data_IF_907313005689
#
_entry.id   IF_907313005689
#
_cell.length_a   1.000
_cell.length_b   1.000
_cell.length_c   1.000
_cell.angle_alpha   90.00
_cell.angle_beta   90.00
_cell.angle_gamma   90.00
#
_symmetry.space_group_name_H-M   'P 1'
#
loop_
_entity.id
_entity.type
_entity.pdbx_description
1 polymer ?
#
# COMPACT_ATOMS: atom_id res chain seq x y z
N UNK A 1 -4.77 -7.05 7.64
CA UNK A 1 -3.51 -7.59 7.43
C UNK A 1 -3.76 -8.56 6.76
N UNK A 2 -2.95 -9.05 5.44
CA UNK A 2 -3.43 -9.97 4.57
C UNK A 2 -1.53 -10.90 4.84
N UNK A 3 -1.52 -12.43 5.35
CA UNK A 3 -0.59 -13.47 4.94
C UNK A 3 -0.59 -13.75 4.04
N UNK A 4 0.67 -14.10 2.88
CA UNK A 4 1.04 -14.41 1.94
C UNK A 4 2.11 -15.46 2.23
N UNK A 5 1.89 -16.90 1.55
CA UNK A 5 2.81 -17.92 1.70
C UNK A 5 3.26 -17.98 -0.02
N UNK A 6 4.13 -17.69 -0.57
CA UNK A 6 5.23 -17.42 -1.61
C UNK A 6 5.79 -18.97 -1.74
N UNK A 7 5.87 -18.92 -3.32
CA UNK A 7 6.92 -20.03 -4.38
C UNK A 7 6.55 -20.82 -3.75
N UNK A 8 5.23 -21.52 -3.53
CA UNK A 8 4.52 -22.86 -3.69
C UNK A 8 4.46 -23.43 -5.22
N UNK A 9 5.30 -24.49 -5.45
CA UNK A 9 5.30 -25.37 -6.63
C UNK A 9 5.79 -26.60 -6.66
N UNK A 10 5.94 -27.68 -7.47
CA UNK A 10 5.37 -29.38 -7.63
C UNK A 10 7.46 -29.61 -6.48
N UNK A 11 8.61 -28.39 -6.46
CA UNK A 11 9.69 -29.11 -6.34
C UNK A 11 9.63 -28.28 -4.96
N UNK A 12 8.50 -27.57 -4.08
CA UNK A 12 8.53 -27.61 -2.67
C UNK A 12 8.46 -28.52 -1.70
N UNK A 13 9.68 -29.66 -1.93
CA UNK A 13 9.65 -30.62 -1.20
C UNK A 13 10.03 -30.92 0.44
N UNK A 14 9.58 -31.02 1.43
CA UNK A 14 9.86 -31.64 2.57
C UNK A 14 9.39 -29.83 3.45
N UNK A 15 8.78 -29.39 3.04
CA UNK A 15 7.63 -27.99 3.62
C UNK A 15 6.68 -28.10 4.49
N UNK A 16 7.24 -27.76 5.51
CA UNK A 16 6.08 -28.36 6.45
C UNK A 16 4.60 -27.53 6.04
N UNK A 17 4.37 -27.62 4.73
CA UNK A 17 3.19 -26.84 4.40
C UNK A 17 1.68 -27.92 5.22
N UNK A 18 1.72 -28.90 5.50
CA UNK A 18 0.78 -29.70 6.39
C UNK A 18 1.14 -29.07 8.11
N UNK A 19 2.25 -28.51 8.26
CA UNK A 19 2.51 -28.10 9.53
C UNK A 19 1.77 -26.95 10.13
N UNK A 20 2.19 -26.10 8.77
CA UNK A 20 1.82 -24.39 8.63
C UNK A 20 0.13 -24.42 8.32
N UNK A 21 -0.17 -25.44 7.87
CA UNK A 21 -1.73 -25.12 7.59
C UNK A 21 -2.52 -25.78 8.69
N UNK A 22 -1.78 -26.81 9.44
CA UNK A 22 -2.31 -27.20 11.03
C UNK A 22 -2.10 -25.76 12.27
N UNK A 23 -1.11 -24.83 11.53
CA UNK A 23 -0.67 -24.15 12.76
C UNK A 23 -1.40 -22.45 12.49
N UNK A 24 -1.55 -22.60 11.35
CA UNK A 24 -2.55 -21.14 10.69
C UNK A 24 -3.95 -21.60 10.95
N UNK A 25 -4.13 -22.81 11.22
CA UNK A 25 -5.67 -22.97 11.20
C UNK A 25 -6.18 -23.00 12.77
N UNK A 26 -5.01 -23.88 13.47
CA UNK A 26 -4.98 -23.50 15.39
C UNK A 26 -5.21 -22.15 15.83
N UNK A 27 -3.90 -20.61 14.75
CA UNK A 27 -4.36 -19.37 15.41
C UNK A 27 -5.60 -18.63 14.43
N UNK A 28 -6.39 -19.27 13.62
CA UNK A 28 -7.29 -18.80 13.21
C UNK A 28 -6.92 -17.83 12.30
N UNK A 29 -5.74 -18.08 11.85
CA UNK A 29 -5.00 -17.28 10.45
C UNK A 29 -5.72 -17.35 9.43
N UNK A 30 -6.37 -16.47 8.21
CA UNK A 30 -6.58 -16.40 6.97
C UNK A 30 -5.24 -16.44 5.89
N UNK A 31 -4.99 -17.02 5.11
CA UNK A 31 -3.59 -16.56 4.53
C UNK A 31 -3.81 -16.94 2.75
N UNK A 32 -3.33 -16.68 1.96
CA UNK A 32 -2.92 -16.38 0.41
C UNK A 32 -1.62 -17.41 0.11
N UNK A 33 -1.63 -18.43 -0.87
CA UNK A 33 -1.28 -19.03 -1.16
C UNK A 33 -0.42 -18.98 -2.71
N UNK A 34 0.92 -18.36 -2.63
CA UNK A 34 1.04 -18.13 -4.32
C UNK A 34 1.37 -19.16 -4.90
N UNK A 35 0.99 -20.07 -5.89
CA UNK A 35 1.48 -21.50 -6.67
C UNK A 35 1.87 -21.04 -7.93
N UNK A 36 2.70 -21.68 -7.57
CA UNK A 36 4.09 -21.76 -9.61
C UNK A 36 3.35 -23.58 -10.10
N UNK A 37 2.34 -23.26 -11.18
CA UNK A 37 2.49 -24.86 -11.59
C UNK A 37 3.36 -25.31 -12.20
N UNK A 38 4.64 -24.97 -12.38
CA UNK A 38 5.32 -26.04 -13.20
C UNK A 38 6.63 -25.52 -12.80
N UNK A 39 7.49 -26.38 -11.92
CA UNK A 39 8.77 -26.05 -11.60
C UNK A 39 10.06 -26.17 -12.55
N UNK A 40 10.69 -25.80 -12.67
CA UNK A 40 11.95 -26.18 -13.72
C UNK A 40 13.17 -25.73 -13.10
N UNK A 41 14.00 -26.51 -13.70
CA UNK A 41 15.40 -26.24 -13.22
C UNK A 41 16.53 -26.60 -14.48
N UNK A 42 16.86 -25.65 -15.18
CA UNK A 42 17.82 -25.57 -16.01
C UNK A 42 18.97 -26.58 -16.29
N UNK A 43 19.10 -26.32 -14.79
CA UNK A 43 20.83 -26.77 -14.59
C UNK A 43 20.64 -28.31 -13.98
N UNK A 44 19.94 -28.60 -13.78
CA UNK A 44 19.55 -30.29 -13.25
C UNK A 44 18.59 -31.06 -14.18
N UNK A 45 18.50 -30.13 -15.31
CA UNK A 45 17.47 -30.47 -16.18
C UNK A 45 15.73 -31.40 -15.60
N UNK A 46 15.63 -30.42 -14.86
CA UNK A 46 13.90 -31.12 -14.04
C UNK A 46 12.70 -30.00 -14.46
N UNK A 47 12.29 -30.75 -14.67
CA UNK A 47 10.70 -29.89 -14.94
C UNK A 47 9.71 -31.12 -14.47
N UNK A 48 8.79 -30.24 -13.51
CA UNK A 48 8.11 -31.19 -13.05
C UNK A 48 6.36 -30.26 -12.50
N UNK A 49 5.47 -31.13 -13.27
CA UNK A 49 3.76 -30.43 -12.76
C UNK A 49 3.00 -30.38 -12.05
N UNK A 50 3.12 -29.92 -11.40
CA UNK A 50 1.60 -29.70 -10.30
C UNK A 50 0.15 -30.83 -10.29
N UNK A 51 -0.03 -30.81 -11.71
CA UNK A 51 -1.35 -31.81 -12.30
C UNK A 51 -0.28 -33.61 -11.93
N UNK A 52 0.67 -33.70 -11.91
CA UNK A 52 1.52 -34.98 -11.68
C UNK A 52 1.44 -35.10 -10.47
N UNK A 53 1.92 -34.29 -9.40
CA UNK A 53 1.61 -34.02 -7.93
C UNK A 53 0.52 -34.31 -6.98
N UNK A 54 0.17 -35.85 -7.22
CA UNK A 54 -1.40 -35.89 -5.85
C UNK A 54 -0.88 -35.46 -4.76
N UNK A 55 0.39 -35.62 -4.47
CA UNK A 55 0.39 -35.20 -2.74
C UNK A 55 0.61 -34.02 -2.60
N UNK A 56 0.96 -32.77 -3.28
CA UNK A 56 0.80 -31.30 -3.34
C UNK A 56 -0.49 -31.19 -3.21
N UNK A 57 -1.18 -31.49 -4.51
CA UNK A 57 -2.72 -31.31 -4.53
C UNK A 57 -3.39 -31.75 -3.51
N UNK A 58 -3.12 -32.50 -2.71
CA UNK A 58 -3.92 -32.89 -1.80
C UNK A 58 -3.54 -32.37 -0.21
N UNK A 59 -2.62 -31.81 -0.31
CA UNK A 59 -2.16 -30.27 0.67
C UNK A 59 -2.71 -29.35 0.32
N UNK A 60 -2.62 -28.65 -0.78
CA UNK A 60 -3.28 -27.09 -1.42
C UNK A 60 -5.14 -27.48 -1.18
N UNK A 61 -5.56 -28.48 -1.35
CA UNK A 61 -7.13 -28.69 -1.46
C UNK A 61 -7.43 -28.65 0.46
N UNK A 62 -6.47 -29.00 1.14
CA UNK A 62 -6.58 -28.95 2.49
C UNK A 62 -6.12 -27.45 3.43
N UNK A 63 -5.47 -26.77 2.69
CA UNK A 63 -5.21 -25.66 2.87
C UNK A 63 -6.51 -24.68 2.34
N UNK A 64 -7.02 -24.58 1.62
CA UNK A 64 -8.08 -24.15 0.73
C UNK A 64 -9.38 -24.04 1.95
N UNK A 65 -9.66 -25.71 2.60
CA UNK A 65 -10.41 -26.15 3.45
C UNK A 65 -10.12 -25.19 4.98
N UNK A 66 -9.17 -24.82 4.79
CA UNK A 66 -8.65 -24.00 6.46
C UNK A 66 -8.47 -22.53 6.11
N UNK A 67 -9.25 -22.08 5.48
CA UNK A 67 -9.16 -20.55 4.89
C UNK A 67 -7.92 -20.13 4.04
N UNK A 68 -7.50 -21.13 3.56
CA UNK A 68 -6.10 -20.43 2.36
C UNK A 68 -6.94 -19.98 0.97
N UNK A 69 -6.32 -19.24 0.34
CA UNK A 69 -6.72 -18.64 -1.17
C UNK A 69 -5.82 -18.71 -2.04
N UNK A 70 -5.91 -19.53 -3.43
CA UNK A 70 -4.72 -19.83 -3.99
C UNK A 70 -4.44 -18.39 -4.74
N UNK A 71 -3.21 -18.13 -5.06
CA UNK A 71 -3.37 -17.31 -5.96
C UNK A 71 -1.88 -17.52 -7.05
N UNK A 72 -2.10 -17.41 -7.89
CA UNK A 72 -1.09 -17.45 -8.84
C UNK A 72 0.16 -16.75 -9.37
N UNK A 73 1.33 -17.32 -9.57
CA UNK A 73 2.49 -16.56 -9.24
C UNK A 73 3.17 -17.44 -10.34
N UNK A 74 2.57 -16.88 -11.64
CA UNK A 74 2.75 -17.18 -13.02
C UNK A 74 3.10 -18.24 -13.04
N UNK A 75 2.97 -18.83 -14.41
CA UNK A 75 3.12 -20.58 -14.84
C UNK A 75 4.34 -21.13 -14.65
N UNK A 76 5.70 -20.79 -14.76
CA UNK A 76 6.69 -21.17 -14.08
C UNK A 76 7.79 -20.28 -13.45
N UNK A 77 7.28 -19.19 -13.24
CA UNK A 77 7.93 -18.26 -12.54
C UNK A 77 9.43 -18.24 -12.62
N UNK A 78 9.92 -18.40 -14.01
CA UNK A 78 11.37 -18.24 -14.58
C UNK A 78 11.55 -17.80 -15.97
N UNK A 79 12.18 -17.17 -16.64
CA UNK A 79 12.37 -16.99 -18.01
C UNK A 79 13.95 -17.65 -18.13
N UNK A 80 15.17 -18.06 -17.95
CA UNK A 80 16.54 -18.79 -18.31
C UNK A 80 17.06 -19.30 -16.52
N UNK A 81 16.90 -18.92 -15.70
CA UNK A 81 17.37 -19.27 -14.59
C UNK A 81 15.87 -20.83 -13.77
N UNK A 82 15.99 -20.81 -12.33
CA UNK A 82 15.35 -21.80 -11.94
C UNK A 82 13.93 -21.11 -11.33
N UNK A 83 12.88 -21.58 -11.37
CA UNK A 83 11.18 -21.60 -10.77
C UNK A 83 11.38 -20.88 -9.43
N UNK A 84 11.44 -19.79 -9.15
CA UNK A 84 11.50 -18.68 -7.70
C UNK A 84 12.13 -18.42 -7.73
N UNK A 85 13.32 -18.54 -8.22
CA UNK A 85 14.74 -17.33 -8.13
C UNK A 85 14.79 -16.36 -9.52
N UNK A 86 14.26 -16.78 -10.61
CA UNK A 86 14.34 -16.04 -11.73
C UNK A 86 12.84 -15.21 -12.06
N UNK A 87 12.71 -14.29 -12.69
CA UNK A 87 11.70 -13.43 -13.24
C UNK A 87 10.87 -14.49 -14.56
N UNK A 88 9.94 -14.11 -14.82
CA UNK A 88 9.12 -14.68 -15.91
C UNK A 88 9.09 -14.02 -17.39
N UNK A 89 8.62 -13.55 -16.63
CA UNK A 89 8.17 -11.96 -17.67
C UNK A 89 9.13 -10.17 -17.84
N UNK A 90 10.59 -10.73 -17.21
CA UNK A 90 11.31 -9.80 -17.09
C UNK A 90 12.88 -10.49 -17.69
N UNK A 91 13.85 -9.95 -17.91
CA UNK A 91 14.94 -10.46 -18.38
C UNK A 91 15.76 -9.57 -17.51
N UNK A 92 16.40 -9.74 -16.28
CA UNK A 92 16.98 -8.87 -15.57
C UNK A 92 18.15 -8.46 -15.63
N UNK A 93 18.52 -9.05 -16.43
CA UNK A 93 20.28 -8.88 -16.69
C UNK A 93 20.44 -7.80 -17.83
N UNK A 94 19.82 -7.40 -18.43
CA UNK A 94 19.30 -6.42 -19.85
C UNK A 94 18.44 -5.32 -19.07
N UNK A 95 17.58 -5.52 -17.55
CA UNK A 95 16.53 -4.66 -17.61
C UNK A 95 15.68 -4.77 -18.45
N UNK A 96 14.77 -5.59 -19.27
CA UNK A 96 13.83 -5.19 -20.32
C UNK A 96 12.80 -6.64 -20.12
N UNK A 97 11.79 -6.36 -20.81
CA UNK A 97 10.61 -7.58 -21.17
C UNK A 97 11.64 -8.61 -21.67
N UNK A 98 10.95 -9.92 -21.08
CA UNK A 98 11.73 -11.16 -21.91
C UNK A 98 11.87 -10.90 -23.87
N UNK A 99 12.31 -11.69 -24.32
CA UNK A 99 12.29 -11.42 -25.59
C UNK A 99 11.51 -12.14 -26.62
N UNK A 100 10.15 -12.76 -25.67
CA UNK A 100 9.33 -12.99 -26.03
C UNK A 100 8.16 -12.21 -26.19
N UNK A 101 8.30 -11.02 -25.64
CA UNK A 101 7.31 -10.48 -24.69
C UNK A 101 6.14 -9.84 -25.91
N UNK A 102 5.11 -10.15 -25.51
CA UNK A 102 3.91 -10.10 -26.58
C UNK A 102 2.79 -10.18 -25.62
N UNK A 103 1.73 -9.61 -26.29
CA UNK A 103 0.06 -10.18 -25.48
C UNK A 103 -0.04 -11.81 -25.38
N UNK A 104 -0.03 -11.98 -26.71
CA UNK A 104 -0.08 -13.08 -26.72
C UNK A 104 1.00 -14.52 -26.26
N UNK A 105 2.14 -13.97 -25.94
CA UNK A 105 3.42 -14.64 -24.92
C UNK A 105 2.39 -14.78 -23.59
N UNK A 106 1.79 -13.41 -22.61
CA UNK A 106 1.44 -14.13 -21.51
C UNK A 106 0.24 -14.15 -21.31
N UNK A 107 -0.69 -14.21 -22.38
CA UNK A 107 -1.60 -15.13 -22.09
C UNK A 107 -1.93 -16.74 -22.33
N UNK A 108 -0.51 -16.99 -23.65
CA UNK A 108 -0.71 -17.74 -23.68
C UNK A 108 0.29 -18.80 -22.05
N UNK A 109 1.12 -18.07 -21.34
CA UNK A 109 1.56 -18.52 -20.05
C UNK A 109 0.20 -18.56 -18.87
N UNK A 110 -0.21 -17.50 -18.88
CA UNK A 110 -1.35 -17.27 -17.84
C UNK A 110 -2.24 -18.53 -17.94
N UNK A 111 -2.98 -18.51 -19.25
CA UNK A 111 -3.45 -19.75 -19.75
C UNK A 111 -3.77 -20.92 -19.72
N UNK A 112 -2.14 -21.62 -19.16
CA UNK A 112 -1.78 -22.71 -19.50
C UNK A 112 -1.43 -22.84 -18.12
N UNK A 113 -1.02 -22.15 -17.05
CA UNK A 113 -1.59 -22.02 -15.55
C UNK A 113 -2.89 -22.84 -14.87
N UNK A 114 -3.63 -21.99 -15.90
CA UNK A 114 -4.85 -22.12 -15.53
C UNK A 114 -5.47 -23.44 -15.85
N UNK A 115 -5.11 -23.74 -16.77
CA UNK A 115 -5.62 -25.31 -17.26
C UNK A 115 -4.87 -25.92 -16.36
N UNK A 116 -3.38 -25.93 -15.73
CA UNK A 116 -2.89 -26.99 -15.01
C UNK A 116 -3.85 -27.21 -13.64
N UNK A 117 -3.69 -26.14 -13.48
CA UNK A 117 -4.59 -25.82 -12.06
C UNK A 117 -5.87 -26.70 -11.68
N UNK A 118 -6.65 -26.03 -13.37
CA UNK A 118 -8.13 -26.63 -13.29
C UNK A 118 -7.91 -28.42 -13.54
N UNK A 119 -7.16 -28.70 -13.81
CA UNK A 119 -6.60 -30.20 -13.82
C UNK A 119 -6.54 -30.98 -12.62
N UNK A 120 -6.04 -30.18 -11.86
CA UNK A 120 -5.27 -30.67 -10.78
C UNK A 120 -7.02 -30.61 -9.46
N UNK A 121 -7.93 -29.96 -10.06
CA UNK A 121 -9.07 -29.50 -9.76
C UNK A 121 -8.86 -28.38 -8.39
N UNK A 122 -7.92 -27.36 -8.27
CA UNK A 122 -7.67 -26.19 -8.09
C UNK A 122 -7.96 -25.10 -8.83
N UNK A 123 -8.01 -23.75 -8.48
CA UNK A 123 -9.01 -22.86 -9.69
C UNK A 123 -8.46 -21.39 -8.51
N UNK A 124 -8.16 -20.09 -9.19
CA UNK A 124 -8.23 -18.65 -8.76
C UNK A 124 -8.46 -17.78 -9.35
N UNK A 125 -8.83 -16.90 -8.49
CA UNK A 125 -8.68 -15.34 -9.72
C UNK A 125 -8.13 -14.61 -8.91
N UNK A 126 -7.14 -14.72 -8.82
CA UNK A 126 -6.13 -13.86 -7.98
C UNK A 126 -4.46 -13.78 -8.63
N UNK A 127 -3.98 -13.08 -9.03
CA UNK A 127 -2.74 -13.29 -9.92
C UNK A 127 -1.82 -12.52 -8.99
N UNK A 128 -0.03 -12.67 -9.12
CA UNK A 128 0.86 -12.28 -8.62
C UNK A 128 1.84 -12.42 -9.29
N UNK A 129 2.24 -11.34 -10.01
CA UNK A 129 3.40 -11.16 -10.75
C UNK A 129 4.61 -11.96 -10.33
N UNK A 130 5.33 -12.68 -11.01
CA UNK A 130 6.51 -12.83 -10.61
C UNK A 130 7.58 -12.03 -10.44
N UNK A 131 8.12 -11.83 -9.06
CA UNK A 131 9.29 -10.65 -8.53
C UNK A 131 8.27 -9.09 -8.97
N UNK A 132 6.74 -8.74 -8.61
CA UNK A 132 6.37 -7.75 -9.27
C UNK A 132 6.88 -7.13 -10.59
N UNK A 133 7.27 -7.88 -11.58
CA UNK A 133 7.60 -7.13 -12.51
C UNK A 133 7.78 -7.55 -14.43
N UNK A 134 7.14 -7.29 -14.77
CA UNK A 134 6.64 -7.78 -16.74
C UNK A 134 5.84 -6.36 -16.90
N UNK A 135 5.84 -6.47 -18.52
CA UNK A 135 5.96 -5.29 -19.27
C UNK A 135 4.07 -4.30 -19.34
N UNK A 136 4.01 -3.21 -19.47
CA UNK A 136 2.56 -2.82 -19.50
C UNK A 136 2.10 -3.75 -20.61
N UNK A 137 2.52 -4.70 -21.62
CA UNK A 137 1.40 -5.26 -22.56
C UNK A 137 0.89 -6.49 -21.56
N UNK A 138 2.12 -7.29 -20.45
CA UNK A 138 1.77 -8.27 -20.35
C UNK A 138 0.42 -7.73 -19.09
N UNK A 139 0.65 -6.59 -18.20
CA UNK A 139 0.05 -6.48 -16.86
C UNK A 139 -1.72 -5.60 -17.77
N UNK A 140 -1.60 -5.50 -19.22
CA UNK A 140 -3.14 -5.44 -19.52
C UNK A 140 -3.66 -6.82 -20.01
N UNK A 141 -3.01 -7.57 -19.95
CA UNK A 141 -3.36 -9.57 -20.01
C UNK A 141 -3.58 -9.60 -19.07
N UNK A 142 -3.03 -9.35 -18.00
CA UNK A 142 -3.38 -9.78 -16.36
C UNK A 142 -4.49 -9.31 -15.81
N UNK A 143 -5.11 -8.11 -16.51
CA UNK A 143 -6.17 -6.83 -15.61
C UNK A 143 -7.33 -7.85 -16.36
N UNK A 144 -7.46 -8.17 -17.90
CA UNK A 144 -8.23 -8.14 -18.70
C UNK A 144 -8.31 -9.63 -17.86
N UNK A 145 -7.65 -10.52 -17.59
CA UNK A 145 -7.89 -11.68 -16.81
C UNK A 145 -8.51 -12.22 -15.51
N UNK A 146 -7.57 -11.16 -14.70
CA UNK A 146 -8.02 -11.35 -12.81
C UNK A 146 -8.35 -10.20 -12.51
N UNK A 147 -9.73 -10.59 -11.47
CA UNK A 147 -10.13 -9.22 -11.11
C UNK A 147 -9.36 -9.53 -10.07
N UNK A 148 -8.20 -9.74 -9.25
CA UNK A 148 -7.73 -9.62 -8.12
C UNK A 148 -6.29 -9.32 -8.90
N UNK A 149 -5.41 -8.41 -8.79
CA UNK A 149 -3.75 -8.32 -8.29
C UNK A 149 -3.34 -8.07 -7.47
N UNK A 150 -2.35 -8.92 -6.37
CA UNK A 150 -1.38 -8.77 -6.11
C UNK A 150 0.09 -8.60 -6.74
N UNK A 151 0.17 -7.32 -6.51
CA UNK A 151 1.36 -6.08 -7.35
C UNK A 151 1.11 -4.78 -7.16
N UNK A 152 2.33 -3.94 -7.13
CA UNK A 152 2.39 -2.81 -6.06
C UNK A 152 2.22 -1.54 -7.69
N UNK A 153 1.93 -2.64 -8.91
CA UNK A 153 2.04 -2.00 -10.24
C UNK A 153 1.97 -0.24 -10.42
N UNK A 154 3.02 0.35 -10.81
CA UNK A 154 3.30 1.66 -11.00
C UNK A 154 3.66 2.45 -9.76
N UNK A 155 4.16 1.90 -8.56
CA UNK A 155 4.58 2.36 -7.64
C UNK A 155 3.27 2.84 -6.76
N UNK A 156 1.99 2.55 -7.32
CA UNK A 156 0.96 3.01 -5.92
C UNK A 156 0.95 1.51 -4.88
N UNK A 157 1.59 2.38 -3.73
CA UNK A 157 1.45 1.88 -2.54
C UNK A 157 0.75 2.44 -1.31
N UNK A 158 -0.26 2.22 -1.20
CA UNK A 158 -1.30 2.36 -0.54
C UNK A 158 -1.90 1.35 0.83
N UNK A 159 -2.30 1.80 2.28
CA UNK A 159 -2.28 1.06 3.10
C UNK A 159 -3.78 0.11 3.43
N UNK A 160 -4.34 0.14 1.47
CA UNK A 160 -5.59 0.03 1.35
C UNK A 160 -6.22 -0.98 0.09
N UNK A 161 -7.01 -1.74 -0.09
CA UNK A 161 -7.37 -2.41 -1.31
C UNK A 161 -7.96 -0.96 -2.47
N UNK A 162 -7.23 -1.05 -3.66
CA UNK A 162 -8.01 -0.24 -4.35
C UNK A 162 -8.26 -0.81 -5.54
N UNK A 163 -9.61 -0.16 -6.46
CA UNK A 163 -9.83 -0.37 -7.35
C UNK A 163 -9.50 0.34 -9.07
N UNK A 164 -9.20 -0.43 -9.81
CA UNK A 164 -8.63 0.30 -11.04
C UNK A 164 -9.37 -0.34 -11.97
N UNK A 165 -10.29 0.39 -13.15
CA UNK A 165 -11.33 -0.43 -14.16
C UNK A 165 -12.39 -1.37 -13.42
N UNK A 166 -11.87 -2.51 -13.84
CA UNK A 166 -12.22 -3.77 -13.30
C UNK A 166 -11.19 -4.21 -11.67
N UNK A 167 -9.98 -3.63 -11.99
CA UNK A 167 -9.50 -5.15 -10.98
C UNK A 167 -8.72 -4.55 -9.68
N UNK A 168 -9.22 -5.09 -9.04
CA UNK A 168 -8.55 -4.79 -7.52
C UNK A 168 -7.36 -5.31 -7.12
N UNK A 169 -6.23 -4.19 -6.41
CA UNK A 169 -4.85 -4.11 -6.25
C UNK A 169 -4.95 -4.81 -5.14
N UNK A 170 -4.22 -5.16 -4.41
CA UNK A 170 -3.63 -5.63 -2.99
C UNK A 170 -3.32 -4.21 -2.27
N UNK A 171 -3.47 -3.97 -0.87
CA UNK A 171 -2.79 -2.84 -0.27
C UNK A 171 -1.04 -3.04 -0.15
N UNK A 172 -0.31 -2.40 0.12
CA UNK A 172 1.08 -1.68 0.58
C UNK A 172 1.39 -3.75 0.96
N UNK A 173 2.64 -3.71 -0.13
CA UNK A 173 3.42 -5.16 0.91
C UNK A 173 4.21 -4.29 2.00
N UNK A 174 4.63 -5.16 3.03
CA UNK A 174 5.83 -4.86 3.72
C UNK A 174 7.04 -5.05 3.95
N UNK A 175 7.06 -6.65 2.81
CA UNK A 175 8.03 -7.14 2.26
C UNK A 175 7.84 -8.55 3.08
N UNK A 176 9.15 -9.09 3.52
CA UNK A 176 8.96 -10.86 3.52
C UNK A 176 9.88 -11.05 4.96
N UNK A 177 10.19 -11.78 5.74
CA UNK A 177 10.63 -12.17 6.24
C UNK A 177 12.26 -13.34 5.42
N UNK A 178 13.61 -12.69 5.84
CA UNK A 178 14.56 -13.20 4.96
C UNK A 178 15.89 -13.41 6.31
N UNK A 179 15.41 -12.44 7.24
CA UNK A 179 16.32 -11.98 8.61
C UNK A 179 15.73 -11.72 10.17
N UNK A 180 15.63 -12.02 10.68
CA UNK A 180 15.22 -11.36 12.35
C UNK A 180 15.12 -10.59 12.24
N UNK A 181 16.15 -8.93 11.48
CA UNK A 181 16.02 -8.12 11.66
C UNK A 181 14.67 -7.44 10.75
N UNK A 182 14.37 -8.31 9.53
CA UNK A 182 13.27 -8.13 8.58
C UNK A 182 12.03 -8.01 9.48
N UNK A 183 12.03 -8.93 10.73
CA UNK A 183 10.97 -9.32 11.26
C UNK A 183 10.73 -8.26 12.18
N UNK A 184 11.51 -7.04 12.38
CA UNK A 184 11.21 -6.05 13.29
C UNK A 184 10.48 -5.43 12.50
N UNK A 185 11.21 -4.76 10.80
CA UNK A 185 10.60 -3.75 10.28
C UNK A 185 9.56 -3.95 9.62
N UNK A 186 8.78 -5.23 9.62
CA UNK A 186 7.58 -5.64 8.99
C UNK A 186 6.79 -4.90 10.28
N UNK A 187 7.02 -5.33 11.60
CA UNK A 187 6.01 -4.90 12.54
C UNK A 187 6.30 -3.34 12.78
N UNK A 188 7.83 -3.03 12.96
CA UNK A 188 7.39 -1.59 13.10
C UNK A 188 6.73 -0.77 11.73
N UNK A 189 6.95 -1.02 10.30
CA UNK A 189 6.24 -0.54 9.91
C UNK A 189 4.39 -0.65 9.74
N UNK A 190 4.25 -1.88 10.26
CA UNK A 190 2.98 -2.42 10.02
C UNK A 190 2.25 -1.10 11.61
N UNK A 191 2.60 -0.93 12.46
CA UNK A 191 2.57 -0.53 13.82
C UNK A 191 2.37 1.37 12.77
N UNK A 192 3.61 1.58 12.40
CA UNK A 192 3.06 3.46 11.55
C UNK A 192 2.06 3.59 11.01
N UNK A 193 1.73 2.48 10.23
CA UNK A 193 0.69 2.56 9.29
C UNK A 193 -0.77 2.44 10.09
N UNK A 194 -0.99 1.77 11.18
CA UNK A 194 -1.73 1.51 11.89
C UNK A 194 -2.07 2.97 12.74
N UNK A 195 -0.85 3.35 13.45
CA UNK A 195 -1.09 4.63 13.58
C UNK A 195 -1.91 5.84 12.90
N UNK A 196 -1.65 5.87 11.56
CA UNK A 196 -1.59 7.30 10.95
C UNK A 196 -3.11 7.09 10.17
N UNK A 197 -3.76 5.62 10.38
CA UNK A 197 -4.96 5.06 9.50
C UNK A 197 -5.99 4.37 10.28
N UNK A 198 -7.14 4.69 10.46
CA UNK A 198 -8.32 3.90 10.81
C UNK A 198 -8.55 2.93 10.87
N UNK A 199 -8.40 2.48 8.87
CA UNK A 199 -8.70 0.88 8.85
C UNK A 199 -8.12 0.38 7.48
N UNK A 200 -6.30 0.63 8.06
CA UNK A 200 -5.58 0.37 7.44
C UNK A 200 -5.44 -1.14 6.86
N UNK A 201 -5.50 -1.27 5.62
CA UNK A 201 -4.80 -2.74 5.21
C UNK A 201 -3.43 -2.98 4.76
N UNK A 202 -2.58 -4.09 4.93
CA UNK A 202 -1.43 -4.08 4.95
C UNK A 202 -1.16 -5.73 4.76
N UNK A 203 -0.19 -5.71 3.72
CA UNK A 203 0.25 -7.17 3.92
C UNK A 203 1.71 -7.96 3.34
N UNK A 204 2.39 -9.14 3.90
CA UNK A 204 3.58 -9.41 3.69
C UNK A 204 3.43 -11.04 3.42
N UNK A 205 4.72 -11.21 3.17
CA UNK A 205 4.54 -12.64 2.88
C UNK A 205 5.86 -13.28 3.32
N UNK A 206 5.91 -14.68 3.64
CA UNK A 206 6.72 -15.53 4.38
C UNK A 206 6.95 -16.97 3.48
N UNK A 207 7.91 -17.34 3.23
CA UNK A 207 8.56 -18.64 2.46
C UNK A 207 8.18 -19.39 3.31
N UNK A 208 7.41 -20.61 2.41
CA UNK A 208 6.91 -22.12 3.16
C UNK A 208 8.56 -22.75 4.09
N UNK A 209 9.88 -22.69 3.09
CA UNK A 209 10.83 -23.65 3.19
C UNK A 209 11.44 -23.08 4.66
N UNK A 210 11.08 -21.53 5.50
CA UNK A 210 11.61 -21.46 6.58
C UNK A 210 10.78 -21.91 7.91
N UNK A 211 10.33 -22.82 7.91
CA UNK A 211 9.11 -22.95 9.20
C UNK A 211 9.92 -23.75 9.92
N UNK A 212 10.42 -24.25 8.92
CA UNK A 212 11.45 -25.43 9.90
C UNK A 212 12.95 -24.89 10.98
N UNK A 213 13.22 -23.87 10.17
CA UNK A 213 14.20 -22.79 11.00
C UNK A 213 14.25 -22.81 12.71
N UNK A 214 15.53 -22.46 12.76
CA UNK A 214 15.44 -22.62 14.64
C UNK A 214 14.94 -20.67 14.37
N UNK A 215 15.58 -20.22 13.60
CA UNK A 215 15.10 -18.46 14.26
C UNK A 215 14.26 -17.66 13.67
N UNK A 216 13.80 -18.22 12.12
CA UNK A 216 12.92 -17.74 11.55
C UNK A 216 11.31 -18.60 11.07
N UNK A 217 11.35 -19.89 11.78
CA UNK A 217 10.52 -20.87 11.45
C UNK A 217 9.24 -20.40 12.49
N UNK A 218 8.42 -21.35 12.97
CA UNK A 218 7.39 -21.48 13.09
C UNK A 218 7.09 -20.26 14.67
N UNK A 219 8.09 -20.16 15.66
CA UNK A 219 8.23 -19.39 16.65
C UNK A 219 8.18 -18.05 16.07
N UNK A 220 8.88 -17.72 15.37
CA UNK A 220 9.07 -16.34 14.93
C UNK A 220 8.06 -15.66 14.35
N UNK A 221 7.36 -16.61 13.54
CA UNK A 221 6.06 -16.75 12.82
C UNK A 221 4.97 -16.43 13.61
N UNK A 222 4.71 -17.17 14.31
CA UNK A 222 3.77 -16.95 15.89
C UNK A 222 4.01 -15.28 16.58
N UNK A 223 5.24 -15.18 16.94
CA UNK A 223 5.40 -13.32 17.23
C UNK A 223 5.19 -13.00 16.89
N UNK A 224 5.45 -12.73 15.27
CA UNK A 224 4.71 -12.00 14.33
C UNK A 224 3.69 -12.20 14.46
N UNK A 225 2.58 -12.86 14.55
CA UNK A 225 1.11 -12.88 14.06
C UNK A 225 0.40 -12.18 15.36
N UNK A 226 1.35 -12.63 16.63
CA UNK A 226 1.07 -11.73 17.62
C UNK A 226 1.05 -10.49 17.90
N UNK A 227 2.34 -10.18 17.70
CA UNK A 227 2.76 -8.86 17.82
C UNK A 227 1.67 -7.86 16.96
N UNK A 228 1.37 -8.32 16.06
CA UNK A 228 0.36 -7.69 14.81
C UNK A 228 -0.83 -7.77 15.12
N UNK A 229 -1.38 -8.93 15.90
CA UNK A 229 -2.93 -8.64 16.69
C UNK A 229 -2.90 -7.41 17.65
N UNK A 230 -1.73 -7.78 18.68
CA UNK A 230 -1.23 -6.65 19.60
C UNK A 230 -1.09 -5.51 19.26
N UNK A 231 -0.72 -4.81 17.91
CA UNK A 231 -0.98 -3.72 17.30
C UNK A 231 -2.52 -3.24 16.84
N UNK A 232 -3.32 -3.92 16.78
CA UNK A 232 -4.46 -3.75 16.77
C UNK A 232 -4.77 -4.66 14.95
N UNK A 233 -4.06 -5.32 14.18
CA UNK A 233 -4.19 -5.90 12.87
C UNK A 233 -5.47 -6.93 13.27
N UNK A 234 -5.89 -7.36 12.48
CA UNK A 234 -7.06 -8.79 12.06
C UNK A 234 -6.88 -9.06 10.63
N UNK A 235 -5.90 -10.70 11.14
CA UNK A 235 -5.93 -11.43 10.01
C UNK A 235 -7.00 -11.77 9.02
N UNK A 236 -6.76 -11.15 7.62
CA UNK A 236 -8.13 -11.31 6.44
C UNK A 236 -7.57 -12.04 5.13
N UNK A 237 -9.21 -12.65 4.57
CA UNK A 237 -8.81 -13.12 3.39
C UNK A 237 -8.61 -11.44 2.62
N UNK A 238 -8.17 -11.48 1.34
CA UNK A 238 -8.80 -10.11 0.56
C UNK A 238 -9.90 -9.86 0.28
N UNK A 239 -10.60 -10.58 0.04
CA UNK A 239 -12.55 -11.18 -0.67
C UNK A 239 -13.13 -10.45 0.82
N UNK A 240 -12.64 -10.47 2.40
CA UNK A 240 -12.94 -9.65 3.52
C UNK A 240 -13.00 -8.15 2.93
N UNK A 241 -11.64 -7.98 2.71
CA UNK A 241 -11.36 -6.27 2.63
C UNK A 241 -12.51 -5.69 1.66
N UNK A 242 -13.09 -6.76 0.44
CA UNK A 242 -13.85 -6.55 -0.42
C UNK A 242 -15.49 -6.21 0.36
N UNK A 243 -15.60 -7.17 1.03
CA UNK A 243 -16.95 -7.18 1.29
C UNK A 243 -17.17 -6.13 2.35
N UNK A 244 -15.97 -5.90 3.32
CA UNK A 244 -16.35 -5.03 4.27
C UNK A 244 -15.93 -3.22 3.21
N UNK A 245 -16.49 -3.36 1.98
CA UNK A 245 -16.79 -2.13 1.13
C UNK A 245 -17.67 -1.56 2.34
N UNK A 246 -17.37 -0.35 3.36
CA UNK A 246 -18.45 -0.45 3.93
C UNK A 246 -19.49 0.52 2.86
N UNK A 247 -20.72 0.31 2.99
CA UNK A 247 -21.79 0.87 1.65
C UNK A 247 -21.35 2.28 1.26
N UNK A 248 -21.97 2.74 0.49
CA UNK A 248 -21.72 4.16 0.17
C UNK A 248 -22.32 5.36 1.63
N UNK A 249 -22.97 4.30 2.07
CA UNK A 249 -24.12 4.93 2.85
C UNK A 249 -23.39 5.29 4.28
N UNK A 250 -22.24 4.35 4.48
CA UNK A 250 -21.72 3.84 6.10
C UNK A 250 -20.75 4.95 5.43
N UNK A 251 -20.32 4.96 4.23
CA UNK A 251 -18.64 6.07 4.02
C UNK A 251 -19.66 7.32 4.31
N UNK A 252 -20.54 7.78 3.82
CA UNK A 252 -21.03 9.21 4.00
C UNK A 252 -21.57 9.36 5.60
N UNK A 253 -21.75 8.62 6.32
CA UNK A 253 -22.30 8.71 7.28
C UNK A 253 -20.84 8.69 8.30
N UNK A 254 -19.93 8.04 8.26
CA UNK A 254 -18.74 8.04 9.10
C UNK A 254 -18.17 9.45 8.51
N UNK A 255 -18.49 9.69 7.10
CA UNK A 255 -18.01 11.14 6.59
C UNK A 255 -18.21 12.66 6.73
N UNK A 256 -19.77 11.84 7.23
CA UNK A 256 -20.65 13.05 8.14
C UNK A 256 -20.56 12.95 9.26
N UNK A 257 -19.24 12.03 10.04
CA UNK A 257 -19.51 12.69 11.52
C UNK A 257 -17.83 13.16 11.95
N UNK A 258 -17.08 13.36 10.36
CA UNK A 258 -15.94 13.79 10.45
C UNK A 258 -15.36 15.04 9.40
N UNK A 259 -16.57 15.67 8.57
CA UNK A 259 -16.64 16.45 7.49
C UNK A 259 -16.50 17.97 8.78
N UNK A 260 -14.92 18.52 8.32
CA UNK A 260 -14.64 19.49 9.46
C UNK A 260 -15.27 20.31 8.34
N UNK A 261 -15.93 21.47 8.30
CA UNK A 261 -16.70 22.50 7.28
C UNK A 261 -15.90 23.72 7.60
N UNK A 262 -14.99 23.47 6.92
CA UNK A 262 -13.77 24.58 7.27
C UNK A 262 -13.84 25.75 6.10
N UNK A 263 -13.37 27.02 6.38
CA UNK A 263 -12.57 27.99 5.57
C UNK A 263 -11.48 28.50 5.47
N UNK A 264 -10.82 28.75 4.44
CA UNK A 264 -9.37 29.99 5.36
C UNK A 264 -9.70 31.11 4.48
N UNK A 265 -9.33 32.07 5.73
CA UNK A 265 -9.24 33.16 5.68
C UNK A 265 -7.56 34.13 5.59
N UNK A 266 -7.33 34.27 4.31
CA UNK A 266 -5.64 34.65 3.92
C UNK A 266 -5.80 36.34 4.39
N UNK A 267 -4.44 36.63 4.91
CA UNK A 267 -4.18 38.43 5.34
C UNK A 267 -3.35 38.52 4.21
N UNK A 268 -3.34 39.18 3.10
CA UNK A 268 -2.46 39.62 2.18
C UNK A 268 -1.76 41.05 2.60
N UNK A 269 -2.35 41.64 3.84
CA UNK A 269 -2.15 42.86 4.54
C UNK A 269 -1.80 42.74 5.76
N UNK A 270 -1.18 43.66 6.07
CA UNK A 270 -0.73 43.81 8.10
C UNK A 270 -2.31 44.47 8.32
N UNK A 271 -2.88 44.75 7.97
CA UNK A 271 -4.47 45.03 8.86
C UNK A 271 -5.62 44.25 8.50
N UNK A 272 -5.56 43.28 7.38
CA UNK A 272 -6.40 42.81 6.66
C UNK A 272 -7.88 42.45 7.52
N UNK A 273 -7.50 42.23 8.60
CA UNK A 273 -8.45 41.80 9.89
C UNK A 273 -9.04 42.57 10.43
N UNK A 274 -8.67 43.87 10.42
CA UNK A 274 -9.11 45.25 11.32
C UNK A 274 -10.24 45.39 10.29
N UNK A 275 -10.53 44.76 9.48
CA UNK A 275 -11.77 45.30 8.28
C UNK A 275 -13.07 45.75 8.90
N UNK A 276 -13.53 46.81 8.62
CA UNK A 276 -14.86 46.66 8.93
C UNK A 276 -15.97 45.60 8.49
N UNK A 277 -15.87 45.00 8.02
CA UNK A 277 -16.42 44.07 7.07
C UNK A 277 -16.03 42.66 7.38
N UNK A 278 -15.20 42.78 8.59
CA UNK A 278 -14.61 41.22 8.89
C UNK A 278 -15.87 40.85 9.72
N UNK A 279 -16.61 41.47 10.50
CA UNK A 279 -17.56 41.00 11.57
C UNK A 279 -19.36 40.37 10.69
N UNK A 280 -19.36 41.03 9.54
CA UNK A 280 -20.26 40.66 8.68
C UNK A 280 -19.72 38.96 8.10
N UNK A 281 -18.65 39.49 7.50
CA UNK A 281 -18.09 37.73 7.11
C UNK A 281 -18.30 36.87 8.17
N UNK A 282 -17.70 36.98 9.22
CA UNK A 282 -18.07 36.00 10.04
C UNK A 282 -19.14 35.75 10.61
N UNK A 283 -20.31 36.59 10.76
CA UNK A 283 -21.70 35.97 10.73
C UNK A 283 -22.45 35.18 9.65
N UNK A 284 -21.51 35.70 8.38
CA UNK A 284 -22.37 34.59 7.48
C UNK A 284 -21.60 33.40 7.29
N UNK A 285 -20.41 33.28 7.90
CA UNK A 285 -19.52 31.95 8.19
C UNK A 285 -20.17 31.13 8.90
N UNK A 286 -20.88 32.04 9.84
CA UNK A 286 -21.56 30.93 11.10
C UNK A 286 -23.25 30.78 10.43
N UNK A 287 -23.79 31.35 9.86
CA UNK A 287 -24.91 31.15 9.29
C UNK A 287 -25.18 29.87 8.36
N UNK A 288 -23.57 30.03 7.41
CA UNK A 288 -23.62 28.17 6.69
C UNK A 288 -23.33 27.29 7.36
N UNK A 289 -23.18 27.36 8.61
CA UNK A 289 -22.50 26.56 9.78
C UNK A 289 -21.13 25.87 9.69
N UNK A 290 -20.01 26.92 8.88
CA UNK A 290 -18.69 26.79 9.42
C UNK A 290 -18.15 26.71 10.73
N UNK A 291 -17.26 25.45 11.03
CA UNK A 291 -17.04 25.06 12.28
C UNK A 291 -15.48 25.64 12.97
N UNK A 292 -14.70 25.15 11.74
CA UNK A 292 -13.45 25.66 11.43
C UNK A 292 -12.75 26.77 10.56
N UNK A 293 -12.10 27.55 10.93
CA UNK A 293 -11.45 28.47 10.51
C UNK A 293 -9.76 28.25 9.90
N UNK A 294 -9.27 28.71 8.80
CA UNK A 294 -7.90 28.26 9.20
C UNK A 294 -7.20 29.96 8.54
N UNK A 295 -6.89 30.57 9.43
CA UNK A 295 -6.45 31.81 9.60
C UNK A 295 -4.97 31.39 8.99
N UNK A 296 -4.35 32.19 8.12
CA UNK A 296 -3.44 32.12 7.20
C UNK A 296 -2.56 33.70 6.89
N UNK A 297 -1.41 34.07 7.31
CA UNK A 297 -0.53 34.82 7.29
C UNK A 297 0.54 34.58 6.56
N UNK A 298 1.29 35.57 5.52
CA UNK A 298 2.37 35.43 5.02
C UNK A 298 3.31 35.82 5.62
N UNK A 299 4.89 34.71 5.73
CA UNK A 299 6.11 35.58 6.05
C UNK A 299 6.56 35.64 4.59
N UNK A 300 8.04 35.87 4.58
CA UNK A 300 8.79 36.10 3.22
C UNK A 300 9.91 35.71 3.11
N UNK A 301 10.15 35.69 1.79
CA UNK A 301 11.91 35.00 1.82
C UNK A 301 12.03 35.72 0.41
N UNK A 302 13.45 36.61 0.03
CA UNK A 302 13.88 37.20 -0.95
C UNK A 302 13.76 36.51 -2.31
N UNK A 303 13.95 35.24 -2.68
CA UNK A 303 13.73 34.31 -4.18
C UNK A 303 14.12 33.21 -3.59
N UNK A 304 14.00 32.29 -4.82
CA UNK A 304 13.86 30.59 -4.46
C UNK A 304 14.83 30.52 -3.31
N UNK A 305 16.09 30.85 -3.37
CA UNK A 305 17.31 30.31 -3.08
C UNK A 305 17.70 30.63 -1.58
N UNK A 306 17.08 32.04 -1.20
CA UNK A 306 16.90 32.72 -0.10
C UNK A 306 16.39 31.82 1.24
N UNK A 307 17.21 31.52 2.16
CA UNK A 307 17.25 30.53 3.58
C UNK A 307 16.83 31.57 4.62
N UNK A 308 16.72 32.83 4.34
CA UNK A 308 16.30 34.04 5.54
C UNK A 308 14.19 33.99 5.16
N UNK A 309 14.14 34.03 6.26
CA UNK A 309 12.83 34.49 6.37
C UNK A 309 12.19 35.98 7.12
N UNK A 310 11.13 36.53 6.60
CA UNK A 310 11.02 37.57 7.33
C UNK A 310 9.89 38.04 7.50
N UNK A 311 9.81 39.20 8.24
CA UNK A 311 7.92 39.68 8.08
C UNK A 311 8.11 40.76 7.37
N UNK A 312 7.46 40.66 6.43
CA UNK A 312 6.87 42.00 5.07
C UNK A 312 6.10 43.23 5.83
N UNK A 313 6.64 44.25 6.31
CA UNK A 313 6.01 45.76 6.78
C UNK A 313 4.07 45.88 6.09
N UNK A 314 4.14 45.02 4.79
CA UNK A 314 2.76 45.92 4.32
C UNK A 314 1.88 44.25 4.32
N UNK A 315 2.47 43.77 3.97
CA UNK A 315 1.80 42.18 3.60
C UNK A 315 1.47 40.95 4.77
N UNK A 316 2.66 41.32 5.67
CA UNK A 316 2.09 40.53 6.38
C UNK A 316 1.39 41.06 7.72
N UNK A 317 0.34 39.72 8.13
CA UNK A 317 -0.67 40.34 9.45
C UNK A 317 0.30 40.90 10.56
N UNK A 318 -0.19 41.89 11.16
CA UNK A 318 0.39 41.91 12.35
C UNK A 318 -0.42 41.28 13.82
N UNK A 319 0.64 41.54 14.86
CA UNK A 319 0.23 40.48 15.89
C UNK A 319 -0.97 41.12 16.63
N UNK A 320 -1.33 42.25 16.26
CA UNK A 320 -2.62 42.87 16.89
C UNK A 320 -3.83 42.50 15.99
N UNK A 321 -3.53 42.35 14.56
CA UNK A 321 -4.45 42.38 13.78
C UNK A 321 -4.70 40.65 14.09
N UNK A 322 -3.85 39.66 14.10
CA UNK A 322 -4.09 38.15 14.52
C UNK A 322 -4.54 37.77 15.72
N UNK A 323 -4.35 38.36 17.01
CA UNK A 323 -4.76 38.40 18.36
C UNK A 323 -6.14 38.76 18.01
N UNK A 324 -6.75 39.69 17.18
CA UNK A 324 -8.16 40.12 17.19
C UNK A 324 -9.18 39.34 16.47
N UNK A 325 -8.58 38.78 15.26
CA UNK A 325 -9.53 38.04 14.59
C UNK A 325 -9.22 36.68 15.35
N UNK A 326 -8.52 36.15 15.93
CA UNK A 326 -8.39 34.95 16.66
C UNK A 326 -9.51 35.04 18.03
N UNK A 327 -9.48 36.20 18.66
CA UNK A 327 -10.30 36.63 20.05
C UNK A 327 -11.68 36.87 18.97
N UNK A 328 -11.96 37.29 18.15
CA UNK A 328 -13.59 37.42 17.70
C UNK A 328 -14.14 35.81 16.99
N UNK A 329 -12.98 34.78 16.64
CA UNK A 329 -13.68 33.49 16.47
C UNK A 329 -13.73 32.91 17.20
N UNK A 330 -13.08 32.66 18.10
CA UNK A 330 -12.93 31.96 19.67
C UNK A 330 -14.62 32.74 19.86
N UNK A 331 -14.83 34.06 20.33
CA UNK A 331 -15.84 34.92 20.65
C UNK A 331 -17.63 34.11 19.74
N UNK A 332 -17.21 33.46 18.61
CA UNK A 332 -18.03 33.18 17.97
C UNK A 332 -18.11 31.78 17.86
N UNK A 333 -16.82 30.74 18.44
CA UNK A 333 -17.56 29.25 18.54
C UNK A 333 -16.53 28.81 17.73
N UNK A 334 -15.92 29.39 16.74
CA UNK A 334 -15.41 28.48 15.76
C UNK A 334 -14.14 28.05 16.46
N UNK A 335 -13.26 26.63 15.82
CA UNK A 335 -12.29 25.98 16.11
C UNK A 335 -11.27 26.93 14.94
N UNK A 336 -9.97 27.31 15.28
CA UNK A 336 -9.22 27.70 14.84
C UNK A 336 -7.87 26.67 14.50
N UNK A 337 -7.38 27.12 13.46
CA UNK A 337 -5.79 26.81 13.18
C UNK A 337 -4.88 28.16 11.87
N UNK A 338 -3.61 28.30 13.15
CA UNK A 338 -3.11 29.19 12.64
C UNK A 338 -2.35 28.88 11.43
N UNK A 339 -2.30 29.29 10.03
CA UNK A 339 -0.93 29.06 9.04
C UNK A 339 -0.21 29.86 8.72
N UNK A 340 0.99 29.75 9.03
CA UNK A 340 1.84 31.50 8.72
C UNK A 340 2.66 30.45 6.88
N UNK A 341 2.62 31.25 6.07
CA UNK A 341 2.92 30.70 5.05
C UNK A 341 4.11 31.30 4.51
N UNK A 342 5.45 30.46 3.74
CA UNK A 342 6.37 31.09 3.53
C UNK A 342 6.19 31.43 1.60
N UNK A 343 6.11 32.63 1.34
CA UNK A 343 6.14 32.79 0.23
C UNK A 343 7.55 33.71 -0.13
N UNK A 344 7.17 34.09 -2.09
CA UNK A 344 8.39 34.90 -2.22
C UNK A 344 8.39 36.37 -2.71
N UNK A 345 9.30 37.42 -2.36
CA UNK A 345 9.11 38.72 -2.16
C UNK A 345 9.51 38.99 -3.85
N UNK A 346 10.60 38.24 -4.31
CA UNK A 346 10.77 38.55 -5.62
C UNK A 346 10.89 37.16 -6.51
N UNK A 347 10.12 37.06 -7.32
CA UNK A 347 9.46 36.25 -8.54
C UNK A 347 9.90 36.25 -9.85
N UNK A 348 10.92 35.14 -10.53
CA UNK A 348 10.80 35.47 -12.15
C UNK A 348 9.57 34.32 -12.83
N UNK A 349 9.68 34.37 -13.92
CA UNK A 349 8.42 33.79 -14.61
C UNK A 349 8.90 32.01 -14.14
N UNK A 350 8.35 31.06 -14.30
CA UNK A 350 8.20 30.22 -13.46
C UNK A 350 8.97 29.77 -12.18
N UNK A 351 8.92 30.18 -11.32
CA UNK A 351 9.17 30.33 -10.15
C UNK A 351 7.97 30.52 -9.09
N UNK A 352 7.57 29.72 -8.18
CA UNK A 352 6.38 29.47 -7.14
C UNK A 352 6.83 28.71 -5.94
N UNK A 353 8.23 27.91 -5.74
CA UNK A 353 8.02 27.63 -4.45
C UNK A 353 10.14 27.93 -3.81
N UNK A 354 10.40 27.82 -2.74
CA UNK A 354 12.01 28.08 -2.51
C UNK A 354 12.64 26.42 -3.29
N UNK A 355 13.35 26.84 -3.77
CA UNK A 355 14.53 25.38 -3.81
C UNK A 355 15.82 25.57 -2.85
N UNK A 356 15.81 25.51 -1.54
CA UNK A 356 16.95 25.41 -1.02
C UNK A 356 17.73 24.44 -0.75
N UNK A 357 19.10 24.63 -0.96
CA UNK A 357 20.40 23.61 -0.33
C UNK A 357 20.58 23.85 0.74
N UNK A 358 20.61 22.58 1.77
CA UNK A 358 20.89 23.22 3.05
C UNK A 358 22.18 22.91 3.45
N UNK A 359 23.02 24.02 4.00
CA UNK A 359 24.46 23.84 3.90
C UNK A 359 25.13 23.02 4.43
N UNK A 360 24.30 22.08 5.44
CA UNK A 360 24.74 20.89 6.04
C UNK A 360 23.53 20.41 6.33
N UNK A 361 23.30 19.00 6.21
CA UNK A 361 22.12 17.86 5.73
C UNK A 361 22.45 17.28 7.27
N UNK A 362 23.93 16.75 8.24
CA UNK A 362 24.40 16.70 9.38
C UNK A 362 24.08 17.24 10.31
N UNK A 363 23.53 18.70 10.38
CA UNK A 363 23.87 19.80 12.01
C UNK A 363 22.38 19.67 12.70
#
# INVERSE_FOLDING_TARGET
>A
MLLRLEDISPATENCNLRSINEFLKQKSVPYHIAVIPVYVNPKENLRENISEDPALVKILKSMQSNNAKLVLHGYTHQYDGETAIDYEFWDELRNRPVKEDSEEFAQERVISALNLLRKAGLTTDIWETPHYTASDLDYKVFERIFPIIYDMRNGINVPFVFKRGNTIFSPIDLGYVSCPESINEIITKARKIHDCFEDASVSFFYHPYLFGNEELGKKSLEEMIDSLRDIGYQFRSIYDLLQKERSFQEKVISAKRNFQKGVILPAYSKDKYFSSQINEELDRLADIGVEWVKIQTFLYQDNIHSSSIFVHGDKTASDESLEYIISKLHQKGFKILLEPVVTLEHTKSGEWMGTIAPDNWDS
#
